data_IF_386775314099
#
_entry.id   IF_386775314099
#
_cell.length_a   1.000
_cell.length_b   1.000
_cell.length_c   1.000
_cell.angle_alpha   90.00
_cell.angle_beta   90.00
_cell.angle_gamma   90.00
#
_symmetry.space_group_name_H-M   'P 1'
#
loop_
_entity.id
_entity.type
_entity.pdbx_description
1 polymer ?
#
# COMPACT_ATOMS: atom_id res chain seq x y z
N UNK A 1 -26.13 6.22 15.17
CA UNK A 1 -25.71 6.38 16.33
C UNK A 1 -24.65 7.66 16.03
N UNK A 2 -24.93 8.93 16.41
CA UNK A 2 -23.83 9.76 16.37
C UNK A 2 -22.85 9.81 17.44
N UNK A 3 -21.88 9.75 17.17
CA UNK A 3 -20.38 9.97 18.14
C UNK A 3 -20.55 11.30 18.59
N UNK A 4 -21.93 12.26 19.29
CA UNK A 4 -21.46 13.31 19.87
C UNK A 4 -20.98 13.83 20.98
N UNK A 5 -19.42 13.46 21.26
CA UNK A 5 -19.06 13.94 22.41
C UNK A 5 -17.81 14.87 21.98
N UNK A 6 -17.56 15.87 21.54
CA UNK A 6 -16.23 16.98 21.34
C UNK A 6 -16.53 17.69 22.46
N UNK A 7 -15.46 17.05 23.14
CA UNK A 7 -14.71 17.86 24.20
C UNK A 7 -14.15 19.00 24.02
N UNK A 8 -14.44 20.56 24.86
CA UNK A 8 -14.29 21.63 24.32
C UNK A 8 -12.71 21.83 24.18
N UNK A 9 -12.48 22.71 23.72
CA UNK A 9 -11.18 23.42 23.10
C UNK A 9 -9.85 22.49 22.13
N UNK A 10 -10.30 21.95 21.22
CA UNK A 10 -9.11 21.61 20.17
C UNK A 10 -9.84 21.82 18.88
N UNK A 11 -9.43 22.58 17.91
CA UNK A 11 -9.94 22.65 16.55
C UNK A 11 -10.57 21.16 16.20
N UNK A 12 -11.09 20.81 15.46
CA UNK A 12 -11.15 18.60 15.40
C UNK A 12 -12.12 18.61 13.97
N UNK A 13 -10.91 19.43 13.37
CA UNK A 13 -11.16 19.50 11.67
C UNK A 13 -9.61 19.13 10.87
N UNK A 14 -9.63 19.01 9.44
CA UNK A 14 -8.42 18.86 8.37
C UNK A 14 -8.57 20.25 8.03
N UNK A 15 -7.42 20.91 7.93
CA UNK A 15 -7.55 22.34 7.78
C UNK A 15 -6.73 22.41 6.21
N UNK A 16 -6.19 21.33 5.59
CA UNK A 16 -5.81 21.80 4.27
C UNK A 16 -4.54 20.78 4.27
N UNK A 17 -4.23 20.93 3.21
CA UNK A 17 -2.78 20.08 2.32
C UNK A 17 -1.95 20.76 2.80
N UNK A 18 -0.59 20.83 3.09
CA UNK A 18 0.63 21.71 3.23
C UNK A 18 1.64 21.51 1.84
N UNK A 19 1.48 22.55 1.82
CA UNK A 19 2.47 23.26 0.19
C UNK A 19 3.90 22.45 -0.17
N UNK A 20 4.22 22.35 1.24
CA UNK A 20 5.63 21.95 0.40
C UNK A 20 5.35 19.58 0.69
N UNK A 21 4.44 19.53 0.94
CA UNK A 21 3.98 18.00 1.02
C UNK A 21 3.88 18.02 -1.41
N UNK A 22 2.96 19.20 -1.17
CA UNK A 22 2.34 19.57 -2.28
C UNK A 22 3.47 19.33 -3.50
N UNK A 23 4.54 20.17 -3.49
CA UNK A 23 6.06 20.09 -4.15
C UNK A 23 6.35 19.12 -3.88
N UNK A 24 6.54 18.27 -3.01
CA UNK A 24 7.30 16.78 -3.36
C UNK A 24 6.36 15.66 -3.95
N UNK A 25 5.21 16.40 -4.10
CA UNK A 25 4.31 14.97 -4.51
C UNK A 25 5.11 15.26 -6.53
N UNK A 26 4.71 16.67 -6.47
CA UNK A 26 5.13 17.14 -7.86
C UNK A 26 6.86 16.09 -8.46
N UNK A 27 7.52 16.29 -7.69
CA UNK A 27 9.36 15.83 -8.04
C UNK A 27 8.99 14.52 -7.90
N UNK A 28 8.22 13.85 -6.83
CA UNK A 28 7.71 12.31 -7.09
C UNK A 28 7.59 11.82 -8.75
N UNK A 29 6.50 12.70 -8.98
CA UNK A 29 5.52 12.57 -10.12
C UNK A 29 6.37 12.46 -11.39
N UNK A 30 7.23 13.87 -11.90
CA UNK A 30 8.21 13.73 -12.58
C UNK A 30 9.51 13.09 -12.38
N UNK A 31 9.87 12.39 -11.72
CA UNK A 31 10.50 11.22 -11.57
C UNK A 31 9.85 9.94 -12.23
N UNK A 32 8.79 9.49 -11.28
CA UNK A 32 8.00 8.65 -11.68
C UNK A 32 7.76 8.17 -13.42
N UNK A 33 7.50 9.18 -14.00
CA UNK A 33 7.04 9.90 -15.31
C UNK A 33 8.46 9.67 -16.12
N UNK A 34 9.50 10.22 -15.90
CA UNK A 34 11.11 9.85 -16.37
C UNK A 34 11.42 8.47 -16.34
N UNK A 35 10.70 7.31 -15.39
CA UNK A 35 11.16 6.33 -15.56
C UNK A 35 10.09 5.33 -16.04
N UNK A 36 9.13 6.28 -16.40
CA UNK A 36 7.77 5.14 -16.84
C UNK A 36 7.35 4.21 -15.77
N UNK A 37 7.29 4.84 -14.67
CA UNK A 37 6.93 4.00 -13.60
C UNK A 37 5.50 4.57 -13.75
N UNK A 38 4.48 3.79 -12.96
CA UNK A 38 3.27 4.49 -12.55
C UNK A 38 3.18 3.91 -10.89
N UNK A 39 2.56 5.87 -10.00
CA UNK A 39 2.47 5.76 -8.97
C UNK A 39 0.80 5.06 -8.43
N UNK A 40 0.80 4.62 -7.77
CA UNK A 40 0.11 4.17 -6.34
C UNK A 40 -0.09 4.86 -5.19
N UNK A 41 -0.46 5.92 -4.68
CA UNK A 41 -0.70 6.52 -3.31
C UNK A 41 -1.55 5.82 -2.24
N UNK A 42 -0.87 5.78 -1.24
CA UNK A 42 -1.27 5.30 0.19
C UNK A 42 -1.47 6.98 0.92
N UNK A 43 -3.10 6.63 1.21
CA UNK A 43 -3.07 8.37 1.77
C UNK A 43 -2.37 8.06 3.35
N UNK A 44 -3.03 6.82 3.86
CA UNK A 44 -3.53 6.87 5.33
C UNK A 44 -2.74 5.42 5.59
N UNK A 45 -2.20 5.18 7.22
CA UNK A 45 -2.03 3.97 7.88
C UNK A 45 -2.99 3.61 8.88
N UNK A 46 -3.25 2.22 8.52
CA UNK A 46 -4.65 1.67 9.88
C UNK A 46 -3.00 0.95 10.57
N UNK A 47 -1.99 0.57 10.35
CA UNK A 47 -0.82 0.37 11.18
C UNK A 47 -0.51 1.47 12.23
N UNK A 48 -0.39 2.65 12.05
CA UNK A 48 -0.03 3.65 12.26
C UNK A 48 -1.23 3.88 13.98
N UNK A 49 -2.21 3.66 13.64
CA UNK A 49 -2.91 3.13 15.15
C UNK A 49 -1.99 2.49 16.01
N UNK A 50 -1.26 1.63 15.49
CA UNK A 50 -0.66 0.74 16.64
C UNK A 50 0.77 1.18 16.78
N UNK A 51 1.23 1.95 16.50
CA UNK A 51 2.73 2.35 16.53
C UNK A 51 2.83 3.86 17.42
N UNK A 52 4.07 3.59 17.71
CA UNK A 52 4.35 4.84 19.45
C UNK A 52 4.27 5.95 19.39
N UNK A 53 4.25 7.03 17.79
CA UNK A 53 4.37 7.89 18.00
C UNK A 53 2.98 8.50 17.99
N UNK A 54 2.96 9.11 19.28
CA UNK A 54 1.66 9.92 19.75
C UNK A 54 0.41 10.89 19.20
N UNK A 55 1.35 11.66 18.15
CA UNK A 55 0.97 12.66 17.50
C UNK A 55 0.05 11.88 16.29
N UNK A 56 0.76 11.64 15.18
CA UNK A 56 0.16 10.71 14.38
C UNK A 56 -0.84 9.91 14.01
N UNK A 57 -1.20 8.89 15.67
CA UNK A 57 -1.89 8.35 16.05
C UNK A 57 -2.87 8.85 16.56
N UNK A 58 -3.21 10.10 17.38
CA UNK A 58 -4.40 10.75 17.55
C UNK A 58 -4.62 11.66 16.60
N UNK A 59 -4.58 11.44 15.57
CA UNK A 59 -4.50 12.84 14.33
C UNK A 59 -5.44 11.19 13.42
N UNK A 60 -4.95 10.28 12.85
CA UNK A 60 -5.98 9.03 12.34
C UNK A 60 -7.13 8.85 13.22
N UNK A 61 -6.58 8.52 14.35
CA UNK A 61 -7.80 8.28 15.49
C UNK A 61 -9.10 9.73 15.42
N UNK A 62 -8.66 10.30 15.26
CA UNK A 62 -9.55 11.91 15.26
C UNK A 62 -10.64 11.59 13.85
N UNK A 63 -9.56 11.33 12.76
CA UNK A 63 -10.38 10.79 11.61
C UNK A 63 -11.31 10.01 11.15
N UNK A 64 -10.69 8.80 12.06
CA UNK A 64 -11.60 7.46 12.10
C UNK A 64 -13.06 7.62 13.12
N UNK A 65 -12.81 8.36 14.13
CA UNK A 65 -13.82 8.47 15.50
C UNK A 65 -14.94 9.33 14.86
N UNK A 66 -14.38 10.69 14.73
CA UNK A 66 -15.01 11.87 14.67
C UNK A 66 -15.69 11.96 13.32
N UNK A 67 -17.22 12.03 13.09
CA UNK A 67 -18.02 12.67 12.04
C UNK A 67 -17.42 13.65 10.90
N UNK A 68 -17.49 14.61 12.14
CA UNK A 68 -17.04 16.13 11.56
C UNK A 68 -15.30 16.30 10.96
N UNK A 69 -14.34 15.40 11.89
CA UNK A 69 -13.46 15.21 11.56
C UNK A 69 -13.26 14.66 9.78
N UNK A 70 -13.72 13.43 9.76
CA UNK A 70 -14.24 12.58 8.48
C UNK A 70 -14.68 13.42 7.20
N UNK A 71 -15.46 14.45 7.17
CA UNK A 71 -16.02 15.09 6.78
C UNK A 71 -15.35 16.29 5.97
N UNK A 72 -14.43 16.75 7.64
CA UNK A 72 -13.20 18.02 6.66
C UNK A 72 -12.10 17.41 6.15
N UNK A 73 -11.86 16.27 6.93
CA UNK A 73 -10.79 15.07 5.67
C UNK A 73 -11.23 14.89 4.34
N UNK A 74 -12.51 14.53 4.00
CA UNK A 74 -12.46 14.59 2.59
C UNK A 74 -12.70 15.57 2.02
N UNK A 75 -13.27 16.90 2.25
CA UNK A 75 -13.48 18.25 1.57
C UNK A 75 -12.28 18.88 1.46
N UNK A 76 -11.58 18.71 2.68
CA UNK A 76 -10.31 19.75 3.01
C UNK A 76 -9.10 19.04 2.27
N UNK A 77 -8.91 17.69 2.05
CA UNK A 77 -7.36 17.03 2.03
C UNK A 77 -7.69 16.12 1.00
N UNK A 78 -8.90 15.16 0.79
CA UNK A 78 -8.68 14.06 -0.04
C UNK A 78 -8.89 14.96 -1.08
N UNK A 79 -10.22 15.50 -1.73
CA UNK A 79 -11.08 15.49 -2.71
C UNK A 79 -9.50 16.84 -3.36
N UNK A 80 -9.10 18.16 -2.41
CA UNK A 80 -7.78 19.03 -3.09
C UNK A 80 -7.08 18.26 -3.57
N UNK A 81 -6.68 17.01 -2.99
CA UNK A 81 -5.48 16.03 -3.57
C UNK A 81 -5.47 15.43 -4.95
N UNK A 82 -6.61 15.15 -4.96
CA UNK A 82 -7.35 14.21 -6.21
C UNK A 82 -7.31 15.61 -7.42
N UNK A 83 -7.59 16.76 -6.54
CA UNK A 83 -8.18 17.74 -7.87
C UNK A 83 -6.49 18.26 -8.13
N UNK A 84 -5.57 18.33 -7.82
CA UNK A 84 -4.37 18.54 -7.45
C UNK A 84 -3.40 17.30 -8.59
N UNK A 85 -3.93 16.24 -8.63
CA UNK A 85 -2.82 15.19 -9.37
C UNK A 85 -3.88 15.64 -10.96
N UNK A 86 -5.35 15.36 -10.76
CA UNK A 86 -5.83 16.18 -12.06
C UNK A 86 -5.07 17.05 -12.27
N UNK A 87 -5.12 18.60 -12.26
CA UNK A 87 -3.82 19.09 -12.65
C UNK A 87 -2.69 19.18 -13.59
N UNK A 88 -1.82 18.55 -12.09
CA UNK A 88 -0.34 18.48 -12.04
C UNK A 88 -0.04 16.71 -12.72
N UNK A 89 -0.64 16.19 -12.91
CA UNK A 89 -0.41 14.76 -13.45
C UNK A 89 -1.15 14.46 -14.79
N UNK A 90 -0.06 13.93 -15.71
CA UNK A 90 -0.87 13.51 -17.22
C UNK A 90 -0.35 12.38 -17.35
N UNK A 91 -1.43 11.33 -15.99
CA UNK A 91 -1.54 9.96 -16.02
C UNK A 91 -0.27 9.36 -15.85
N UNK A 92 0.63 9.52 -14.88
CA UNK A 92 1.71 8.44 -14.42
C UNK A 92 1.11 8.55 -12.89
N UNK A 93 -0.08 8.75 -11.97
CA UNK A 93 -0.65 8.06 -11.21
C UNK A 93 -1.98 7.02 -11.32
N UNK A 94 -1.68 5.74 -11.41
CA UNK A 94 -2.33 4.28 -11.50
C UNK A 94 -3.70 4.81 -10.45
N UNK A 95 -3.21 4.69 -8.88
CA UNK A 95 -4.86 5.06 -8.71
C UNK A 95 -4.11 5.43 -7.40
N UNK A 96 -5.23 5.54 -6.31
CA UNK A 96 -5.31 5.88 -4.81
C UNK A 96 -5.39 4.59 -3.51
N UNK A 97 -4.54 3.98 -3.07
CA UNK A 97 -4.64 3.65 -2.06
C UNK A 97 -5.59 4.30 -0.75
N UNK A 98 -6.54 3.92 -0.35
CA UNK A 98 -7.25 5.06 0.66
C UNK A 98 -6.82 4.70 2.16
N UNK A 99 -6.56 3.44 2.63
CA UNK A 99 -6.04 3.69 3.69
C UNK A 99 -5.17 1.73 3.61
N UNK A 100 -3.81 1.71 3.88
CA UNK A 100 -2.72 0.83 4.09
C UNK A 100 -3.62 0.10 5.10
N UNK A 101 -3.72 -1.14 5.23
CA UNK A 101 -3.79 -1.98 6.28
C UNK A 101 -5.54 -1.92 7.33
N UNK A 102 -6.02 -1.25 6.62
CA UNK A 102 -7.78 -0.72 7.37
C UNK A 102 -8.16 -1.82 8.26
N UNK A 103 -7.68 -2.98 8.38
CA UNK A 103 -8.06 -4.03 9.04
C UNK A 103 -7.70 -3.85 10.54
N UNK A 104 -6.54 -3.16 10.83
CA UNK A 104 -5.94 -2.67 12.02
C UNK A 104 -6.77 -1.97 12.99
N UNK A 105 -7.64 -0.95 12.39
CA UNK A 105 -8.95 -0.66 13.11
C UNK A 105 -10.02 -1.02 13.18
N UNK A 106 -10.06 -1.95 12.79
CA UNK A 106 -11.30 -2.93 13.39
C UNK A 106 -11.19 -3.36 15.20
N UNK A 107 -9.94 -3.65 15.46
CA UNK A 107 -9.29 -4.04 16.76
C UNK A 107 -9.14 -2.57 17.33
N UNK A 108 -10.64 -1.94 18.02
CA UNK A 108 -10.09 -0.66 18.71
C UNK A 108 -9.66 -1.56 20.01
N UNK A 109 -8.36 -0.67 20.57
CA UNK A 109 -8.34 -1.53 22.60
C UNK A 109 -9.27 -1.38 23.05
N UNK A 110 -10.34 -0.36 22.92
CA UNK A 110 -11.10 -0.23 23.49
C UNK A 110 -12.59 -0.96 23.47
N UNK A 111 -12.48 -1.82 22.62
CA UNK A 111 -14.25 -2.68 22.65
C UNK A 111 -13.64 -3.78 22.14
N UNK A 112 -14.00 -5.10 22.59
CA UNK A 112 -14.42 -6.34 22.83
C UNK A 112 -15.50 -6.53 21.57
N UNK A 113 -15.17 -6.54 20.38
CA UNK A 113 -16.22 -6.72 19.25
C UNK A 113 -15.24 -6.59 17.89
N UNK A 114 -15.17 -7.73 17.01
CA UNK A 114 -14.40 -7.71 15.93
C UNK A 114 -15.21 -6.97 14.87
N UNK A 115 -16.66 -7.48 15.28
CA UNK A 115 -17.49 -7.11 14.02
C UNK A 115 -17.63 -5.70 13.76
N UNK A 116 -18.45 -4.78 15.12
CA UNK A 116 -18.98 -3.37 15.05
C UNK A 116 -17.84 -2.20 14.07
N UNK A 117 -16.83 -2.72 14.62
CA UNK A 117 -15.80 -1.50 14.17
C UNK A 117 -15.55 -1.75 12.18
N UNK A 118 -15.32 -3.41 12.01
CA UNK A 118 -15.36 -3.58 10.79
C UNK A 118 -16.25 -2.73 9.87
N UNK A 119 -17.59 -3.17 9.99
CA UNK A 119 -18.68 -2.23 8.72
C UNK A 119 -18.49 -0.82 8.80
N UNK A 120 -17.68 -0.14 10.11
CA UNK A 120 -17.53 1.37 10.05
C UNK A 120 -16.18 1.98 9.16
N UNK A 121 -15.53 1.02 9.33
CA UNK A 121 -14.54 1.08 8.54
C UNK A 121 -14.68 0.99 7.15
N UNK A 122 -15.33 -0.11 6.80
CA UNK A 122 -16.23 -0.40 5.12
C UNK A 122 -16.61 0.70 4.74
N UNK A 123 -18.04 1.10 5.45
CA UNK A 123 -18.76 2.19 5.11
C UNK A 123 -18.05 3.86 5.18
N UNK A 124 -16.75 3.70 5.67
CA UNK A 124 -16.50 5.67 5.59
C UNK A 124 -15.12 5.44 4.20
N UNK A 125 -14.51 3.84 4.16
CA UNK A 125 -13.97 3.82 3.31
C UNK A 125 -14.69 3.81 1.62
N UNK A 126 -15.71 3.35 1.77
CA UNK A 126 -16.78 3.22 0.67
C UNK A 126 -17.23 4.76 0.18
N UNK A 127 -17.49 5.50 1.45
CA UNK A 127 -17.81 7.14 1.56
C UNK A 127 -16.63 7.71 1.11
N UNK A 128 -15.48 7.65 1.20
CA UNK A 128 -14.19 8.30 0.37
C UNK A 128 -14.35 7.86 -0.81
N UNK A 129 -14.45 6.70 -1.48
CA UNK A 129 -14.38 5.96 -3.18
C UNK A 129 -15.80 6.69 -3.46
N UNK A 130 -16.38 6.66 -3.21
CA UNK A 130 -17.62 7.67 -3.55
C UNK A 130 -17.77 8.49 -3.56
N UNK A 131 -16.94 9.52 -2.77
CA UNK A 131 -17.20 11.06 -3.23
C UNK A 131 -15.65 11.50 -4.14
N UNK A 132 -14.64 10.34 -4.12
CA UNK A 132 -14.20 10.27 -5.27
C UNK A 132 -14.37 10.47 -6.67
N UNK A 133 -15.54 9.23 -6.80
CA UNK A 133 -16.05 9.10 -8.16
C UNK A 133 -17.29 10.22 -8.20
N UNK A 134 -18.03 10.43 -7.73
CA UNK A 134 -18.70 11.74 -7.53
C UNK A 134 -18.20 13.31 -7.69
N UNK A 135 -17.14 13.03 -7.63
CA UNK A 135 -16.06 14.51 -8.10
C UNK A 135 -15.81 14.42 -9.76
N UNK A 136 -14.91 13.14 -9.55
CA UNK A 136 -14.62 12.94 -11.42
C UNK A 136 -15.84 13.09 -11.73
N UNK A 137 -16.60 12.81 -11.71
CA UNK A 137 -18.46 12.84 -12.21
C UNK A 137 -18.53 13.99 -12.77
N UNK A 138 -18.84 14.78 -11.38
CA UNK A 138 -19.14 16.59 -11.82
C UNK A 138 -18.25 17.23 -12.43
N UNK A 139 -16.79 16.97 -12.64
CA UNK A 139 -16.19 17.32 -13.61
C UNK A 139 -15.84 17.46 -14.91
N UNK A 140 -17.01 16.14 -15.47
CA UNK A 140 -16.42 15.65 -16.70
C UNK A 140 -15.14 14.61 -16.56
N UNK A 141 -14.92 13.97 -15.86
CA UNK A 141 -13.56 13.02 -16.34
C UNK A 141 -14.26 11.91 -16.39
N UNK A 142 -13.39 10.97 -16.96
CA UNK A 142 -13.08 9.55 -17.00
C UNK A 142 -13.00 9.34 -15.30
N UNK A 143 -14.13 8.00 -14.83
CA UNK A 143 -14.29 7.95 -14.25
C UNK A 143 -12.68 6.65 -13.68
N UNK A 144 -12.40 6.26 -14.77
CA UNK A 144 -11.36 5.68 -14.65
C UNK A 144 -9.65 6.49 -14.47
N UNK A 145 -10.13 7.58 -14.60
CA UNK A 145 -8.91 8.70 -14.50
C UNK A 145 -7.59 8.61 -13.67
N UNK A 146 -8.67 8.19 -12.28
CA UNK A 146 -7.74 7.66 -11.30
C UNK A 146 -8.27 6.24 -10.63
N UNK A 147 -7.93 5.75 -10.37
CA UNK A 147 -8.66 4.37 -9.87
C UNK A 147 -8.45 4.24 -8.57
N UNK A 148 -9.66 3.79 -7.49
CA UNK A 148 -9.14 3.66 -6.03
C UNK A 148 -9.67 2.25 -5.57
N UNK A 149 -8.82 1.92 -4.20
CA UNK A 149 -8.69 0.70 -3.78
C UNK A 149 -8.57 1.07 -2.49
N UNK A 150 -8.22 -0.07 -1.40
CA UNK A 150 -7.25 -0.38 -0.55
C UNK A 150 -6.61 -1.66 0.35
N UNK A 151 -5.34 -1.18 0.50
CA UNK A 151 -4.61 -2.15 1.07
C UNK A 151 -5.03 -3.13 2.03
N UNK A 152 -5.69 -4.40 1.95
CA UNK A 152 -6.09 -5.18 3.03
C UNK A 152 -5.08 -6.36 3.52
N UNK A 153 -4.88 -6.25 4.85
CA UNK A 153 -3.82 -6.82 5.94
C UNK A 153 -4.14 -8.43 5.17
N UNK A 154 -5.05 -8.84 4.92
CA UNK A 154 -5.60 -10.19 4.44
C UNK A 154 -6.69 -10.12 2.73
N UNK A 155 -6.79 -11.32 2.55
CA UNK A 155 -7.62 -11.61 1.68
C UNK A 155 -9.05 -11.86 1.85
N UNK A 156 -9.23 -12.38 2.93
CA UNK A 156 -10.36 -12.74 4.23
C UNK A 156 -11.13 -11.51 4.42
N UNK A 157 -10.62 -9.96 4.28
CA UNK A 157 -11.22 -8.64 4.40
C UNK A 157 -11.90 -8.53 2.71
N UNK A 158 -11.32 -8.82 2.04
CA UNK A 158 -11.73 -8.48 0.40
C UNK A 158 -13.15 -9.63 0.31
N UNK A 159 -13.21 -10.80 0.71
CA UNK A 159 -14.12 -11.61 0.91
C UNK A 159 -15.58 -11.57 1.24
N UNK A 160 -15.00 -11.32 2.81
CA UNK A 160 -15.97 -10.77 3.55
C UNK A 160 -16.85 -9.46 2.84
N UNK A 161 -16.45 -8.45 2.71
CA UNK A 161 -16.70 -7.13 2.01
C UNK A 161 -16.78 -6.54 0.75
N UNK A 162 -16.24 -7.06 -0.20
CA UNK A 162 -16.21 -6.60 -1.37
C UNK A 162 -17.42 -6.05 -1.97
N UNK A 163 -18.94 -6.70 -1.51
CA UNK A 163 -20.20 -6.60 -1.91
C UNK A 163 -20.09 -5.20 -1.30
N UNK A 164 -20.24 -4.72 -0.34
CA UNK A 164 -20.30 -3.34 0.17
C UNK A 164 -19.03 -2.57 0.19
N UNK A 165 -18.59 -2.69 -1.09
CA UNK A 165 -17.32 -1.71 -1.99
C UNK A 165 -17.68 -1.52 -3.25
N UNK A 166 -18.37 -0.54 -3.81
CA UNK A 166 -19.49 -0.60 -4.85
C UNK A 166 -18.16 0.34 -5.46
N UNK A 167 -17.88 1.12 -5.21
CA UNK A 167 -17.28 2.30 -5.90
C UNK A 167 -15.60 2.00 -5.83
N UNK A 168 -14.96 1.06 -5.53
CA UNK A 168 -13.93 0.74 -5.49
C UNK A 168 -13.79 0.02 -7.12
N UNK A 169 -12.27 0.29 -7.42
CA UNK A 169 -12.50 -0.04 -8.85
C UNK A 169 -11.86 -1.64 -9.07
N UNK A 170 -10.96 -1.77 -8.22
CA UNK A 170 -10.33 -3.08 -7.78
C UNK A 170 -10.20 -2.73 -6.29
N UNK A 171 -9.84 -4.43 -6.27
CA UNK A 171 -9.83 -4.95 -4.68
C UNK A 171 -8.23 -5.26 -4.50
N UNK A 172 -7.22 -4.96 -3.34
CA UNK A 172 -6.03 -5.18 -2.38
C UNK A 172 -5.87 -5.64 -1.72
N UNK A 173 -5.16 -7.17 -1.52
CA UNK A 173 -4.62 -7.34 -0.30
C UNK A 173 -2.95 -7.59 -0.14
N UNK A 174 -2.54 -8.18 1.19
CA UNK A 174 -1.15 -8.19 1.37
C UNK A 174 -0.89 -9.99 1.40
N UNK A 175 0.02 -10.18 1.03
CA UNK A 175 0.26 -11.94 1.57
C UNK A 175 1.69 -11.52 1.72
N UNK A 176 2.04 -12.59 2.80
CA UNK A 176 3.36 -12.66 3.66
C UNK A 176 3.39 -14.21 4.60
N UNK A 177 4.69 -14.40 3.83
CA UNK A 177 5.17 -15.71 4.83
C UNK A 177 5.74 -15.31 6.13
N UNK A 178 4.74 -14.76 7.42
CA UNK A 178 4.95 -13.90 8.45
C UNK A 178 5.75 -14.89 9.72
N UNK A 179 5.32 -16.49 9.54
CA UNK A 179 5.37 -17.15 10.68
C UNK A 179 6.80 -18.30 10.79
N UNK A 180 6.98 -18.56 9.17
CA UNK A 180 8.15 -19.56 8.75
C UNK A 180 9.00 -18.53 7.35
N UNK A 181 10.41 -17.45 7.89
CA UNK A 181 11.05 -17.45 6.80
C UNK A 181 11.63 -18.41 6.16
N UNK A 182 11.70 -19.32 6.45
CA UNK A 182 12.27 -21.04 5.15
C UNK A 182 11.05 -21.06 4.49
N UNK A 183 10.10 -21.08 4.49
CA UNK A 183 8.56 -20.90 3.66
C UNK A 183 8.91 -20.05 2.71
N UNK A 184 9.61 -20.07 1.80
CA UNK A 184 9.34 -19.07 0.45
C UNK A 184 8.24 -19.38 -0.65
N UNK A 185 7.58 -19.84 -0.61
CA UNK A 185 6.80 -20.90 -1.62
C UNK A 185 5.47 -19.71 -2.42
N UNK A 186 5.39 -18.32 -1.45
CA UNK A 186 4.92 -17.37 -2.29
C UNK A 186 3.10 -17.67 -2.29
N UNK A 187 2.68 -18.56 -1.46
CA UNK A 187 1.50 -19.27 -1.48
C UNK A 187 0.43 -18.29 -1.41
N UNK A 188 -0.39 -18.28 -2.03
CA UNK A 188 -1.70 -16.79 -2.38
C UNK A 188 -3.02 -18.41 -3.08
N UNK A 189 -4.17 -17.26 -2.16
CA UNK A 189 -5.31 -18.55 -2.67
C UNK A 189 -5.17 -17.87 -4.08
N UNK A 190 -6.54 -19.02 -4.81
CA UNK A 190 -6.46 -19.28 -6.25
C UNK A 190 -7.71 -17.81 -6.18
N UNK A 191 -7.54 -16.84 -7.80
CA UNK A 191 -8.17 -15.79 -7.79
C UNK A 191 -9.56 -16.08 -7.70
N UNK A 192 -9.75 -17.13 -8.16
CA UNK A 192 -11.53 -17.56 -8.37
C UNK A 192 -12.09 -17.79 -7.28
N UNK A 193 -11.21 -18.73 -6.27
CA UNK A 193 -11.68 -18.72 -4.89
C UNK A 193 -12.01 -17.77 -4.06
N UNK A 194 -11.88 -16.45 -4.37
CA UNK A 194 -11.76 -14.93 -3.78
C UNK A 194 -13.61 -14.64 -4.05
N UNK A 195 -14.16 -15.29 -4.93
CA UNK A 195 -15.53 -15.15 -5.64
C UNK A 195 -15.90 -13.41 -5.59
N UNK A 196 -14.71 -12.56 -6.12
CA UNK A 196 -14.93 -11.48 -6.01
C UNK A 196 -15.40 -11.08 -7.89
N UNK A 197 -16.12 -9.57 -7.69
CA UNK A 197 -16.51 -9.49 -9.27
C UNK A 197 -15.59 -8.86 -9.70
N UNK A 198 -14.33 -8.17 -9.41
CA UNK A 198 -13.63 -6.95 -9.69
C UNK A 198 -12.27 -7.33 -9.56
N UNK A 199 -11.21 -6.82 -10.92
CA UNK A 199 -9.69 -7.37 -10.68
C UNK A 199 -9.20 -6.74 -9.15
N UNK A 200 -8.39 -7.83 -8.55
CA UNK A 200 -7.28 -7.55 -7.46
C UNK A 200 -5.91 -8.15 -7.40
N UNK A 201 -5.39 -6.85 -7.26
CA UNK A 201 -3.50 -7.12 -6.96
C UNK A 201 -3.70 -7.62 -5.69
N UNK A 202 -1.66 -8.25 -5.66
CA UNK A 202 -1.50 -8.45 -4.33
C UNK A 202 -0.38 -7.19 -4.31
N UNK A 203 -0.92 -6.23 -3.09
CA UNK A 203 -0.35 -4.57 -2.77
C UNK A 203 0.89 -5.29 -2.09
N UNK A 204 0.82 -5.96 -1.73
CA UNK A 204 2.14 -5.85 -1.00
C UNK A 204 2.77 -7.70 -0.66
N UNK A 205 4.17 -8.39 -0.83
CA UNK A 205 4.34 -9.82 -0.54
C UNK A 205 5.93 -9.88 -0.73
N UNK A 206 5.83 -10.62 0.64
CA UNK A 206 7.46 -11.19 0.82
C UNK A 206 7.53 -11.76 2.03
N UNK A 207 8.62 -11.67 2.83
CA UNK A 207 8.90 -12.63 4.34
C UNK A 207 8.45 -11.88 5.28
N UNK A 208 7.87 -10.46 4.88
CA UNK A 208 7.42 -9.56 6.17
C UNK A 208 8.58 -9.10 6.92
N UNK A 209 7.94 -7.78 7.79
CA UNK A 209 9.24 -7.16 8.71
C UNK A 209 9.76 -8.46 9.83
N UNK A 210 9.70 -9.47 10.21
CA UNK A 210 10.47 -10.92 10.45
C UNK A 210 12.06 -10.91 10.13
N UNK A 211 12.26 -10.53 9.23
CA UNK A 211 13.19 -10.92 9.29
C UNK A 211 14.57 -9.72 10.18
N UNK A 212 13.83 -8.57 10.36
CA UNK A 212 14.15 -7.71 11.23
C UNK A 212 14.31 -8.05 12.83
N UNK A 213 13.33 -8.92 13.41
CA UNK A 213 12.23 -9.67 14.15
C UNK A 213 13.46 -10.85 14.44
N UNK A 214 14.17 -11.62 13.03
CA UNK A 214 15.21 -12.45 13.97
C UNK A 214 16.44 -11.89 14.08
N UNK A 215 16.97 -11.02 13.23
CA UNK A 215 17.94 -10.48 12.97
C UNK A 215 18.35 -9.72 14.86
N UNK A 216 17.16 -9.41 15.31
CA UNK A 216 17.03 -8.45 16.91
C UNK A 216 16.71 -9.62 17.51
N UNK A 217 16.07 -10.99 17.48
CA UNK A 217 16.01 -12.22 18.67
C UNK A 217 17.51 -12.67 19.03
N UNK A 218 18.05 -13.01 17.26
CA UNK A 218 19.51 -13.89 17.55
C UNK A 218 20.56 -12.68 17.33
N UNK A 219 20.24 -11.62 17.90
CA UNK A 219 21.60 -10.43 18.00
C UNK A 219 22.59 -9.98 16.74
N UNK A 220 21.92 -8.71 16.32
CA UNK A 220 22.47 -7.80 15.41
C UNK A 220 24.04 -8.12 15.03
N UNK A 221 24.86 -8.01 16.12
CA UNK A 221 26.15 -8.33 16.22
C UNK A 221 26.60 -9.82 15.65
N UNK A 222 26.19 -10.34 15.08
CA UNK A 222 26.62 -11.82 15.35
C UNK A 222 26.56 -12.42 13.35
N UNK A 223 25.83 -11.66 12.68
CA UNK A 223 25.61 -11.85 11.88
C UNK A 223 26.67 -11.88 10.48
N UNK A 224 27.34 -13.20 10.41
CA UNK A 224 28.56 -13.03 9.31
C UNK A 224 27.97 -12.36 8.21
N UNK A 225 28.76 -11.78 7.04
CA UNK A 225 27.89 -11.35 5.68
C UNK A 225 27.50 -12.49 4.77
N UNK A 226 27.76 -13.77 4.85
CA UNK A 226 27.03 -15.07 4.50
C UNK A 226 25.86 -15.05 5.00
N UNK A 227 25.13 -14.75 6.38
CA UNK A 227 24.28 -15.09 6.64
C UNK A 227 22.82 -14.08 5.77
N UNK A 228 23.76 -12.82 6.00
CA UNK A 228 22.25 -11.79 4.98
C UNK A 228 22.58 -11.97 3.83
N UNK A 229 23.68 -12.67 2.64
CA UNK A 229 23.54 -12.58 1.79
C UNK A 229 22.20 -14.00 1.68
N UNK A 230 21.78 -14.99 2.24
CA UNK A 230 21.36 -16.28 2.60
C UNK A 230 19.50 -15.77 2.97
N UNK A 231 19.43 -14.76 3.59
CA UNK A 231 18.21 -14.16 4.22
C UNK A 231 17.68 -12.90 2.60
N UNK A 232 19.04 -12.46 1.84
CA UNK A 232 18.36 -11.40 0.80
C UNK A 232 17.79 -12.73 -0.31
N UNK A 233 19.09 -13.72 -0.71
CA UNK A 233 18.30 -14.96 -1.63
C UNK A 233 16.63 -15.58 -1.55
N UNK A 234 16.68 -15.84 0.19
CA UNK A 234 15.20 -16.52 0.30
C UNK A 234 14.22 -15.16 0.04
N UNK A 235 14.42 -13.86 0.72
CA UNK A 235 13.65 -12.98 0.42
C UNK A 235 13.15 -13.15 -1.60
N UNK A 236 14.38 -12.95 -2.17
CA UNK A 236 14.58 -12.84 -3.99
C UNK A 236 13.35 -13.86 -4.31
N UNK A 237 13.78 -15.13 -3.91
CA UNK A 237 13.08 -16.37 -4.05
C UNK A 237 11.31 -16.54 -3.79
N UNK A 238 11.24 -16.31 -2.82
CA UNK A 238 9.84 -15.59 -2.07
C UNK A 238 9.15 -14.58 -3.00
N UNK A 239 9.78 -13.98 -3.14
CA UNK A 239 9.11 -12.60 -4.20
C UNK A 239 9.14 -13.20 -5.36
N UNK A 240 10.12 -13.73 -6.05
CA UNK A 240 9.68 -14.32 -7.07
C UNK A 240 8.40 -15.27 -7.64
N UNK A 241 7.96 -16.02 -5.88
CA UNK A 241 7.30 -16.82 -6.26
C UNK A 241 5.83 -16.27 -5.86
N UNK A 242 5.62 -15.56 -5.34
CA UNK A 242 4.71 -14.68 -5.40
C UNK A 242 4.40 -14.02 -6.36
N UNK A 243 5.43 -13.36 -7.03
CA UNK A 243 4.77 -13.15 -8.86
C UNK A 243 4.25 -13.90 -9.72
N UNK A 244 5.23 -15.19 -9.97
CA UNK A 244 4.90 -16.55 -10.24
C UNK A 244 3.16 -17.08 -10.13
N UNK A 245 2.99 -16.76 -8.61
CA UNK A 245 1.70 -17.26 -8.43
C UNK A 245 1.25 -16.47 -8.71
N UNK A 246 0.58 -15.17 -8.77
CA UNK A 246 0.28 -14.43 -8.85
C UNK A 246 -0.65 -14.27 -10.47
N UNK A 247 0.61 -14.80 -11.30
CA UNK A 247 0.55 -14.99 -12.68
C UNK A 247 0.19 -16.08 -13.30
N UNK A 248 0.65 -17.22 -13.17
CA UNK A 248 0.18 -18.54 -13.29
C UNK A 248 -1.22 -19.56 -12.98
N UNK A 249 -2.10 -19.75 -13.82
CA UNK A 249 -3.20 -19.96 -13.48
C UNK A 249 -3.54 -21.01 -12.73
N UNK A 250 -2.70 -21.81 -11.67
CA UNK A 250 -3.04 -22.45 -10.99
C UNK A 250 -3.62 -21.59 -9.24
N UNK A 251 -2.93 -20.41 -9.08
CA UNK A 251 -3.36 -19.32 -8.29
C UNK A 251 -3.73 -18.39 -9.03
N UNK A 252 -3.48 -18.19 -10.43
CA UNK A 252 -3.11 -16.80 -11.09
C UNK A 252 -4.66 -16.38 -11.49
N UNK A 253 -4.68 -15.35 -12.29
CA UNK A 253 -5.89 -14.36 -12.36
C UNK A 253 -5.55 -12.96 -11.49
N UNK A 254 -4.57 -12.67 -10.64
CA UNK A 254 -4.66 -11.34 -10.13
C UNK A 254 -4.00 -10.33 -11.53
N UNK A 255 -4.73 -9.31 -11.10
CA UNK A 255 -4.13 -8.01 -12.31
C UNK A 255 -2.78 -7.35 -11.86
N UNK A 256 -1.99 -7.68 -10.40
CA UNK A 256 -0.69 -7.10 -9.93
C UNK A 256 -0.26 -7.89 -9.10
N UNK A 257 1.04 -7.72 -8.55
CA UNK A 257 1.96 -8.38 -7.52
C UNK A 257 2.81 -6.66 -6.93
N UNK A 258 2.91 -7.03 -6.01
CA UNK A 258 3.69 -5.15 -5.50
C UNK A 258 4.39 -5.79 -4.44
N UNK A 259 5.87 -5.96 -4.16
CA UNK A 259 7.10 -6.00 -3.18
C UNK A 259 6.85 -5.33 -1.99
N UNK A 260 6.71 -5.54 -0.73
CA UNK A 260 7.33 -5.64 0.52
C UNK A 260 8.65 -5.42 1.16
N UNK A 261 9.42 -4.88 1.72
CA UNK A 261 9.48 -3.38 1.35
C UNK A 261 10.56 -3.26 0.25
N UNK A 262 11.01 -1.71 -0.78
CA UNK A 262 11.94 -1.21 -1.34
C UNK A 262 12.62 -0.97 0.08
N UNK A 263 13.77 -1.08 0.53
CA UNK A 263 15.13 -0.67 0.89
C UNK A 263 14.53 -0.18 2.56
N UNK A 264 14.81 -1.43 3.32
CA UNK A 264 14.69 -0.75 4.83
C UNK A 264 15.89 0.45 5.00
N UNK A 265 15.27 1.49 6.06
CA UNK A 265 16.42 2.30 6.47
C UNK A 265 16.54 1.41 7.72
N UNK A 266 17.67 0.72 7.63
CA UNK A 266 18.21 0.44 9.30
C UNK A 266 18.66 1.63 9.83
N UNK A 267 17.33 2.88 9.86
CA UNK A 267 17.66 3.87 10.62
C UNK A 267 18.30 4.01 12.23
N UNK A 268 18.36 2.84 12.54
CA UNK A 268 18.92 2.82 14.18
C UNK A 268 20.34 2.82 14.78
N UNK A 269 21.54 2.17 13.79
CA UNK A 269 22.29 2.11 14.67
C UNK A 269 23.69 2.10 13.76
N UNK A 270 23.69 2.53 12.56
CA UNK A 270 24.87 3.03 11.41
C UNK A 270 24.68 3.92 10.56
N UNK A 271 25.78 4.62 11.29
CA UNK A 271 26.05 6.37 11.11
C UNK A 271 27.42 6.05 10.43
N UNK A 272 27.41 6.67 9.47
CA UNK A 272 28.86 6.61 8.61
C UNK A 272 28.64 6.01 7.26
N UNK A 273 27.88 5.27 6.79
CA UNK A 273 27.92 5.44 4.98
C UNK A 273 26.62 5.89 4.32
N UNK A 274 27.07 6.97 3.54
CA UNK A 274 26.56 7.44 2.35
C UNK A 274 25.96 6.86 1.81
N UNK A 275 24.55 6.54 1.69
CA UNK A 275 24.03 5.83 1.00
C UNK A 275 23.53 6.79 -0.79
N UNK A 276 24.36 6.75 -1.59
CA UNK A 276 24.45 7.43 -2.33
C UNK A 276 23.84 6.16 -3.45
N UNK A 277 23.02 6.33 -4.76
CA UNK A 277 22.45 6.10 -5.85
C UNK A 277 23.54 6.67 -6.54
N UNK A 278 24.85 6.23 -5.87
CA UNK A 278 25.77 5.73 -7.23
C UNK A 278 26.60 4.53 -7.47
N UNK A 279 26.95 4.38 -8.67
CA UNK A 279 27.47 3.69 -9.64
C UNK A 279 28.60 2.99 -8.11
N UNK A 280 29.07 3.47 -7.36
CA UNK A 280 30.24 3.00 -6.68
C UNK A 280 29.91 1.98 -5.73
N UNK A 281 28.46 1.57 -5.31
CA UNK A 281 28.15 0.63 -4.59
C UNK A 281 28.16 -0.66 -4.75
N UNK A 282 28.58 -0.95 -5.66
CA UNK A 282 28.89 -1.90 -5.95
C UNK A 282 27.64 -3.35 -6.21
N UNK A 283 26.75 -2.77 -6.77
CA UNK A 283 25.45 -3.75 -6.62
C UNK A 283 25.22 -4.34 -8.50
N UNK A 284 26.32 -4.49 -8.60
CA UNK A 284 26.99 -5.53 -9.74
C UNK A 284 26.40 -6.30 -10.13
N UNK A 285 25.33 -7.12 -8.86
CA UNK A 285 25.05 -8.26 -9.05
C UNK A 285 23.71 -7.85 -8.95
N UNK A 286 23.02 -7.45 -10.33
CA UNK A 286 21.45 -7.19 -10.50
C UNK A 286 21.21 -8.82 -10.34
N UNK A 287 20.37 -8.59 -9.67
CA UNK A 287 19.02 -9.83 -9.82
C UNK A 287 18.06 -9.08 -10.72
N UNK A 288 18.28 -8.81 -12.21
CA UNK A 288 17.22 -8.33 -12.61
C UNK A 288 15.87 -9.02 -12.65
N UNK A 289 14.83 -8.20 -11.83
CA UNK A 289 13.52 -8.76 -12.04
C UNK A 289 13.18 -8.55 -13.49
N UNK A 290 12.97 -10.11 -14.56
CA UNK A 290 12.92 -10.31 -15.39
C UNK A 290 11.33 -9.91 -16.14
N UNK A 291 10.95 -9.05 -17.14
CA UNK A 291 9.75 -8.98 -18.02
C UNK A 291 9.63 -9.57 -18.95
N UNK A 292 8.94 -10.44 -19.42
CA UNK A 292 8.17 -10.88 -21.22
C UNK A 292 7.26 -9.82 -21.53
N UNK A 293 7.68 -9.44 -22.64
CA UNK A 293 6.36 -8.77 -22.95
C UNK A 293 5.61 -10.22 -24.15
N UNK A 294 4.64 -9.92 -24.68
CA UNK A 294 4.24 -11.24 -25.60
C UNK A 294 4.90 -11.30 -27.13
N UNK A 295 6.05 -11.23 -27.14
CA UNK A 295 6.82 -11.03 -28.06
C UNK A 295 8.52 -11.41 -27.97
N UNK A 296 8.44 -12.07 -26.51
CA UNK A 296 9.87 -12.23 -26.33
C UNK A 296 11.08 -11.99 -26.09
N UNK A 297 10.90 -10.59 -26.12
CA UNK A 297 12.17 -9.30 -26.54
C UNK A 297 12.54 -9.22 -24.74
N UNK A 298 13.68 -9.48 -24.37
CA UNK A 298 14.03 -8.98 -22.94
C UNK A 298 14.55 -7.35 -23.45
N UNK A 299 14.14 -7.03 -22.09
CA UNK A 299 14.52 -5.49 -22.05
C UNK A 299 15.32 -4.89 -20.48
N UNK A 300 16.31 -4.69 -20.42
CA UNK A 300 16.64 -4.44 -19.35
C UNK A 300 16.75 -2.80 -18.61
N UNK A 301 15.94 -2.94 -17.18
CA UNK A 301 15.51 -1.33 -16.73
C UNK A 301 15.64 -1.67 -15.09
N UNK A 302 16.04 -0.44 -14.52
CA UNK A 302 16.35 -0.63 -13.19
C UNK A 302 15.28 -0.04 -12.06
N UNK A 303 14.77 -1.00 -10.96
CA UNK A 303 13.24 -0.44 -10.41
C UNK A 303 13.41 0.32 -9.14
N UNK A 304 12.18 0.85 -9.32
CA UNK A 304 11.44 1.02 -7.91
C UNK A 304 10.14 1.59 -8.17
N UNK A 305 8.85 0.63 -7.78
CA UNK A 305 7.56 0.30 -8.07
C UNK A 305 7.34 0.34 -9.21
N UNK A 306 6.86 -1.45 -9.42
CA UNK A 306 6.86 -1.82 -10.90
C UNK A 306 5.27 -2.59 -10.49
N UNK A 307 3.98 -1.29 -10.98
CA UNK A 307 2.73 -2.27 -11.05
C UNK A 307 2.67 -2.79 -12.43
N UNK A 308 2.99 -4.49 -12.45
CA UNK A 308 2.85 -4.99 -13.83
C UNK A 308 1.28 -4.92 -14.26
N UNK A 309 1.08 -4.36 -14.87
CA UNK A 309 -0.35 -4.33 -15.83
C UNK A 309 -0.59 -5.48 -16.72
N UNK A 310 -1.12 -6.55 -16.24
CA UNK A 310 -2.07 -7.66 -17.44
C UNK A 310 -3.38 -7.26 -18.25
N UNK A 311 -3.42 -6.22 -19.19
CA UNK A 311 -4.23 -6.17 -20.08
C UNK A 311 -4.93 -7.45 -20.53
N UNK A 312 -6.30 -8.08 -20.17
CA UNK A 312 -7.29 -8.53 -20.44
C UNK A 312 -7.41 -9.16 -22.06
#
# INVERSE_FOLDING_TARGET
>A
MEWNENPPGRPVSVSGLDQTFLQNVIYIIDAARRYGIRIYWCLLDGNDFLGDARTSRDALRRIFSLYRCRRSYIKNALLPFVQFLLDNDQGTTFAIDLVNEPDALWRSRFQRGWGRNSRIVINWLEEMASEIKGYLGRRGQDLTRILVSTGFCKHESITNYHDSLDHFDFFDFHAYNVLDVSDISGNLPSYSSLGINKPCIIGECGLGGQVERILAILGYSRFSGLLLRSIFSLQSQCIQNYFNNAWNGGHGGYAGCMVWEYGIKTHRTLVDTPRSLSSQAHWEDRYPLFWTNYRGQLCERSVVHVIQYFNP
#
